data_IF_804475584891
#
_entry.id   IF_804475584891
#
_cell.length_a   1.000
_cell.length_b   1.000
_cell.length_c   1.000
_cell.angle_alpha   90.00
_cell.angle_beta   90.00
_cell.angle_gamma   90.00
#
_symmetry.space_group_name_H-M   'P 1'
#
loop_
_entity.id
_entity.type
_entity.pdbx_description
1 polymer ?
#
# COMPACT_ATOMS: atom_id res chain seq x y z
N UNK A 1 -43.10 -1.06 0.76
CA UNK A 1 -41.68 -0.89 0.93
C UNK A 1 -41.95 0.94 1.84
N UNK A 2 -41.40 0.52 3.08
CA UNK A 2 -41.03 2.26 3.38
C UNK A 2 -39.69 2.85 3.06
N UNK A 3 -40.06 3.90 3.02
CA UNK A 3 -39.02 4.65 1.93
C UNK A 3 -38.10 5.30 3.63
N UNK A 4 -36.58 4.57 4.00
CA UNK A 4 -36.28 4.77 4.75
C UNK A 4 -35.93 6.58 5.19
N UNK A 5 -35.46 7.25 6.30
CA UNK A 5 -35.83 8.17 6.67
C UNK A 5 -34.33 8.55 5.52
N UNK A 6 -34.23 9.88 5.32
CA UNK A 6 -33.40 10.57 4.49
C UNK A 6 -32.41 11.12 5.47
N UNK A 7 -31.11 10.50 5.06
CA UNK A 7 -29.91 10.77 5.88
C UNK A 7 -30.01 12.33 6.50
N UNK A 8 -29.12 12.35 7.76
CA UNK A 8 -29.51 13.76 8.82
C UNK A 8 -28.70 14.11 7.68
N UNK A 9 -28.80 15.82 7.88
CA UNK A 9 -27.72 16.53 6.91
C UNK A 9 -26.62 16.89 7.98
N UNK A 10 -25.15 16.68 7.28
CA UNK A 10 -24.49 16.63 8.17
C UNK A 10 -23.74 18.59 8.14
N UNK A 11 -23.64 18.49 9.25
CA UNK A 11 -23.08 20.15 9.41
C UNK A 11 -21.66 20.12 8.53
N UNK A 12 -21.00 21.23 8.55
CA UNK A 12 -19.33 21.86 7.53
C UNK A 12 -18.65 20.31 8.59
N UNK A 13 -18.35 20.44 9.76
CA UNK A 13 -17.13 20.02 10.49
C UNK A 13 -17.29 18.95 10.10
N UNK A 14 -18.74 17.88 10.46
CA UNK A 14 -18.73 16.25 9.80
C UNK A 14 -18.24 15.95 8.21
N UNK A 15 -19.09 17.22 7.37
CA UNK A 15 -18.16 16.84 6.50
C UNK A 15 -16.91 16.84 6.17
N UNK A 16 -16.11 17.92 6.80
CA UNK A 16 -15.01 17.60 6.74
C UNK A 16 -13.92 16.46 7.47
N UNK A 17 -14.17 15.90 8.35
CA UNK A 17 -13.95 14.97 8.89
C UNK A 17 -14.03 13.95 8.31
N UNK A 18 -15.32 13.45 7.67
CA UNK A 18 -15.48 12.82 6.53
C UNK A 18 -14.57 12.56 5.03
N UNK A 19 -14.18 14.19 4.90
CA UNK A 19 -13.70 14.57 3.97
C UNK A 19 -12.39 13.97 4.01
N UNK A 20 -11.84 13.75 5.50
CA UNK A 20 -9.83 13.56 6.07
C UNK A 20 -9.96 12.11 5.71
N UNK A 21 -11.23 11.70 6.28
CA UNK A 21 -11.17 10.16 6.80
C UNK A 21 -11.09 9.20 5.39
N UNK A 22 -11.94 9.90 4.71
CA UNK A 22 -12.49 8.96 2.78
C UNK A 22 -11.71 9.60 2.33
N UNK A 23 -11.33 10.80 1.80
CA UNK A 23 -10.97 10.97 0.58
C UNK A 23 -9.67 10.37 0.55
N UNK A 24 -9.30 10.06 -0.75
CA UNK A 24 -7.67 9.18 -0.77
C UNK A 24 -6.99 10.17 -1.44
N UNK A 25 -5.26 9.91 -1.42
CA UNK A 25 -5.12 10.52 -2.47
C UNK A 25 -3.41 9.42 -2.65
N UNK A 26 -2.99 9.43 -3.72
CA UNK A 26 -1.85 8.30 -4.12
C UNK A 26 -0.31 9.01 -3.66
N UNK A 27 0.14 8.59 -2.54
CA UNK A 27 1.47 8.90 -2.15
C UNK A 27 2.88 8.31 -2.37
N UNK A 28 2.32 7.06 -3.45
CA UNK A 28 3.14 6.13 -3.78
C UNK A 28 4.41 6.57 -4.94
N UNK A 29 4.29 7.75 -4.97
CA UNK A 29 5.06 8.70 -5.97
C UNK A 29 4.79 8.19 -7.38
N UNK A 30 3.88 6.93 -8.16
CA UNK A 30 3.63 6.46 -9.33
C UNK A 30 2.49 7.66 -9.99
N UNK A 31 2.98 7.96 -11.38
CA UNK A 31 1.85 8.55 -11.41
C UNK A 31 0.82 7.82 -12.70
N UNK A 32 -0.58 8.63 -12.62
CA UNK A 32 -1.77 7.48 -12.78
C UNK A 32 -2.07 6.65 -14.26
N UNK A 33 -1.19 7.03 -15.28
CA UNK A 33 -1.07 6.01 -16.30
C UNK A 33 -0.42 5.14 -16.07
N UNK A 34 0.88 4.73 -14.58
CA UNK A 34 1.68 4.03 -14.52
C UNK A 34 0.88 2.96 -13.69
N UNK A 35 -0.32 3.62 -13.02
CA UNK A 35 -0.78 2.87 -11.33
C UNK A 35 -1.94 1.85 -12.63
N UNK A 36 -2.51 2.41 -13.85
CA UNK A 36 -3.91 2.24 -14.51
C UNK A 36 -3.12 1.10 -15.06
N UNK A 37 -2.11 0.52 -15.77
CA UNK A 37 -1.51 -0.58 -16.13
C UNK A 37 -0.64 -1.20 -15.16
N UNK A 38 -0.07 -0.73 -13.84
CA UNK A 38 0.57 -1.84 -13.44
C UNK A 38 -0.17 -2.54 -12.46
N UNK A 39 -1.04 -1.82 -11.96
CA UNK A 39 -2.04 -2.32 -10.78
C UNK A 39 -3.05 -3.78 -11.58
N UNK A 40 -3.52 -3.75 -12.52
CA UNK A 40 -4.06 -4.86 -13.57
C UNK A 40 -3.15 -5.78 -13.89
N UNK A 41 -2.13 -5.15 -14.37
CA UNK A 41 -0.65 -6.50 -14.67
C UNK A 41 -0.55 -7.11 -13.14
N UNK A 42 -0.16 -6.40 -12.16
CA UNK A 42 0.54 -7.36 -10.68
C UNK A 42 -0.89 -8.37 -10.41
N UNK A 43 -1.74 -7.63 -10.35
CA UNK A 43 -2.92 -8.89 -10.60
C UNK A 43 -3.26 -10.01 -11.13
N UNK A 44 -2.89 -9.70 -12.29
CA UNK A 44 -2.75 -10.70 -13.46
C UNK A 44 -1.78 -11.55 -13.22
N UNK A 45 -0.41 -11.10 -12.88
CA UNK A 45 0.54 -11.69 -12.52
C UNK A 45 0.59 -12.68 -10.88
N UNK A 46 0.24 -12.29 -9.93
CA UNK A 46 -0.43 -12.74 -8.82
C UNK A 46 -0.78 -14.22 -8.97
N UNK A 47 -2.30 -13.93 -10.02
CA UNK A 47 -3.46 -15.11 -10.19
C UNK A 47 -2.98 -15.79 -11.27
N UNK A 48 -2.00 -16.10 -11.77
CA UNK A 48 -1.08 -16.93 -12.90
C UNK A 48 0.04 -17.29 -11.91
N UNK A 49 0.39 -17.02 -11.16
CA UNK A 49 1.38 -17.56 -10.31
C UNK A 49 0.69 -18.49 -9.13
N UNK A 50 -0.44 -17.79 -8.48
CA UNK A 50 -1.06 -18.93 -7.79
C UNK A 50 -2.01 -20.13 -8.18
N UNK A 51 -2.12 -19.71 -9.48
CA UNK A 51 -2.84 -21.15 -10.51
C UNK A 51 -1.71 -22.13 -11.03
N UNK A 52 -0.83 -21.83 -10.98
CA UNK A 52 0.63 -22.25 -12.00
C UNK A 52 0.50 -23.22 -10.59
N UNK A 53 1.27 -22.73 -9.34
CA UNK A 53 1.74 -23.16 -7.94
C UNK A 53 0.41 -24.07 -8.11
N UNK A 54 -1.05 -24.03 -7.54
CA UNK A 54 -1.92 -24.80 -7.58
C UNK A 54 -1.73 -26.23 -8.08
N UNK A 55 -1.69 -26.00 -9.62
CA UNK A 55 -1.43 -27.01 -10.78
C UNK A 55 -0.35 -28.12 -10.28
N UNK A 56 0.47 -27.41 -10.10
CA UNK A 56 1.87 -28.38 -9.52
C UNK A 56 1.32 -28.92 -8.15
N UNK A 57 0.87 -28.66 -7.48
CA UNK A 57 0.40 -29.59 -6.21
C UNK A 57 -0.21 -30.50 -6.46
N UNK A 58 -1.29 -30.56 -7.29
CA UNK A 58 -2.63 -31.17 -7.64
C UNK A 58 -1.48 -32.11 -9.41
N UNK A 59 -0.38 -32.31 -9.69
CA UNK A 59 0.29 -32.71 -9.84
C UNK A 59 0.89 -33.67 -9.41
N UNK A 60 1.55 -33.23 -7.76
CA UNK A 60 1.76 -34.40 -6.76
C UNK A 60 0.89 -35.05 -6.19
N UNK A 61 -0.28 -34.45 -6.32
CA UNK A 61 -1.71 -35.26 -5.42
C UNK A 61 -1.67 -36.57 -5.99
N UNK A 62 -1.50 -36.51 -7.40
CA UNK A 62 -1.97 -38.44 -8.35
C UNK A 62 -1.00 -39.42 -7.95
N UNK A 63 0.43 -38.79 -7.34
CA UNK A 63 1.45 -40.10 -6.90
C UNK A 63 1.45 -39.81 -4.97
N UNK A 64 0.39 -39.35 -4.63
CA UNK A 64 0.39 -38.56 -2.95
C UNK A 64 0.13 -39.94 -2.29
N UNK A 65 0.17 -39.76 -0.93
CA UNK A 65 -0.41 -40.46 -0.35
C UNK A 65 -1.07 -40.31 0.70
N UNK A 66 -2.20 -40.86 1.20
CA UNK A 66 -3.71 -40.18 1.67
C UNK A 66 -3.10 -38.96 2.67
N UNK A 67 -2.30 -39.28 3.95
CA UNK A 67 -1.53 -38.02 4.49
C UNK A 67 -1.10 -37.34 3.82
N UNK A 68 -0.38 -37.68 2.80
CA UNK A 68 0.55 -36.08 1.95
C UNK A 68 -1.15 -35.83 1.16
N UNK A 69 -1.83 -36.22 0.95
CA UNK A 69 -2.97 -35.20 -0.02
C UNK A 69 -3.44 -34.67 1.25
N UNK A 70 -3.99 -34.78 2.34
CA UNK A 70 -4.62 -34.18 3.37
C UNK A 70 -3.56 -32.70 3.33
N UNK A 71 -2.44 -33.02 3.72
CA UNK A 71 -1.22 -31.65 3.43
C UNK A 71 -1.26 -30.79 2.64
N UNK A 72 -1.39 -31.47 1.32
CA UNK A 72 -1.34 -30.54 0.33
C UNK A 72 -2.77 -29.86 -0.08
N UNK A 73 -4.08 -30.18 0.13
CA UNK A 73 -5.61 -29.32 0.06
C UNK A 73 -5.17 -28.59 1.79
N UNK A 74 -4.75 -28.80 2.70
CA UNK A 74 -4.69 -27.83 3.98
C UNK A 74 -3.98 -26.72 3.57
N UNK A 75 -2.58 -26.85 2.48
CA UNK A 75 -1.93 -26.24 2.06
C UNK A 75 -2.19 -24.92 1.21
N UNK A 76 -3.24 -25.78 0.36
CA UNK A 76 -4.00 -24.77 -0.84
C UNK A 76 -5.22 -23.92 -0.32
N UNK A 77 -5.87 -24.38 0.65
CA UNK A 77 -7.11 -23.70 1.55
C UNK A 77 -6.71 -22.58 2.12
N UNK A 78 -5.33 -22.75 2.94
CA UNK A 78 -4.89 -21.75 3.94
C UNK A 78 -3.99 -20.54 3.30
N UNK A 79 -3.18 -21.07 1.51
CA UNK A 79 -2.08 -20.42 1.14
C UNK A 79 -1.00 -20.04 2.22
N UNK A 80 -0.61 -21.82 2.62
CA UNK A 80 0.74 -21.25 3.53
C UNK A 80 1.90 -20.62 2.82
N UNK A 81 2.10 -21.33 1.59
CA UNK A 81 3.35 -21.11 0.69
C UNK A 81 3.07 -19.47 0.64
N UNK A 82 2.64 -18.55 0.66
CA UNK A 82 2.23 -17.13 0.81
C UNK A 82 2.18 -17.24 -0.82
N UNK A 83 1.09 -17.99 -1.60
CA UNK A 83 0.90 -17.20 -3.03
C UNK A 83 0.64 -15.92 -3.39
N UNK A 84 -0.18 -15.77 -2.49
CA UNK A 84 -1.22 -14.29 -2.36
C UNK A 84 -0.15 -13.17 -1.96
N UNK A 85 0.93 -13.05 -2.14
CA UNK A 85 1.77 -12.06 -1.81
C UNK A 85 1.50 -10.93 -2.33
N UNK A 86 0.99 -10.57 -3.87
CA UNK A 86 0.61 -9.20 -4.15
C UNK A 86 -1.16 -8.65 -3.17
N UNK A 87 -0.63 -7.79 -3.03
CA UNK A 87 -2.18 -7.53 -2.98
C UNK A 87 -2.05 -5.75 -2.37
N UNK A 88 -3.40 -5.05 -3.46
CA UNK A 88 -3.18 -3.18 -3.46
C UNK A 88 -3.56 -2.82 -2.39
N UNK A 89 -2.57 -2.10 -1.99
CA UNK A 89 -2.68 -1.48 -0.59
C UNK A 89 -3.68 -0.05 -1.24
N UNK A 90 -4.01 0.42 -0.08
CA UNK A 90 -5.26 1.29 -0.52
C UNK A 90 -4.29 2.40 -0.16
N UNK A 91 -5.16 3.59 -1.05
CA UNK A 91 -4.48 5.03 -0.96
C UNK A 91 -4.19 5.66 0.19
N UNK A 92 -3.43 6.54 0.63
CA UNK A 92 -3.20 8.05 1.50
C UNK A 92 -4.33 8.51 2.03
N UNK A 93 -5.30 8.28 3.39
CA UNK A 93 -6.49 9.33 3.94
C UNK A 93 -5.84 10.59 3.65
N UNK A 94 -6.56 11.50 3.09
CA UNK A 94 -6.34 13.17 2.94
C UNK A 94 -5.82 13.67 4.40
N UNK A 95 -6.57 13.13 5.31
CA UNK A 95 -6.01 13.83 6.67
C UNK A 95 -4.71 13.55 7.00
N UNK A 96 -4.12 12.64 6.86
CA UNK A 96 -2.54 12.18 7.06
C UNK A 96 -1.54 12.96 5.68
N UNK A 97 -2.55 13.13 4.77
CA UNK A 97 -1.80 13.72 3.49
C UNK A 97 -1.44 15.13 4.32
N UNK A 98 -2.03 15.63 4.48
CA UNK A 98 -2.23 16.87 5.08
C UNK A 98 -1.24 17.73 6.55
N UNK A 99 -1.35 16.56 7.20
CA UNK A 99 -0.79 16.35 8.46
C UNK A 99 0.33 16.35 8.00
N UNK A 100 1.28 15.50 7.10
CA UNK A 100 2.39 15.34 6.96
C UNK A 100 2.96 16.78 6.36
N UNK A 101 2.29 17.52 5.21
CA UNK A 101 2.67 18.13 4.92
C UNK A 101 2.31 19.46 5.35
N UNK A 102 1.91 19.83 6.86
CA UNK A 102 1.81 20.73 7.61
C UNK A 102 3.36 20.44 8.46
N UNK A 103 3.49 19.21 8.89
CA UNK A 103 4.76 19.27 9.98
C UNK A 103 6.18 19.25 8.99
N UNK A 104 5.97 18.78 7.05
CA UNK A 104 7.09 18.98 6.35
C UNK A 104 7.33 20.96 6.43
N UNK A 105 6.15 21.81 6.15
CA UNK A 105 6.10 23.51 6.78
C UNK A 105 7.00 23.95 7.55
N UNK A 106 6.72 23.22 8.92
CA UNK A 106 7.18 23.70 10.08
C UNK A 106 8.67 22.82 10.07
N UNK A 107 9.19 21.78 9.38
CA UNK A 107 10.55 21.37 9.80
C UNK A 107 11.26 22.17 8.33
N UNK A 108 10.74 22.70 7.78
CA UNK A 108 10.93 23.45 6.24
C UNK A 108 11.60 25.07 6.85
N UNK A 109 11.40 25.34 8.36
CA UNK A 109 11.80 26.52 8.54
C UNK A 109 12.92 26.75 9.08
N UNK A 110 13.70 27.48 8.53
CA UNK A 110 15.43 27.15 8.90
C UNK A 110 16.30 26.23 8.70
N UNK A 111 15.31 25.30 7.97
CA UNK A 111 16.28 23.46 7.35
C UNK A 111 17.20 24.32 6.31
N UNK A 112 17.28 25.07 5.67
CA UNK A 112 18.08 25.61 4.22
C UNK A 112 19.46 26.32 5.14
N UNK A 113 19.55 26.67 6.14
CA UNK A 113 20.42 27.79 6.68
C UNK A 113 21.30 26.30 7.65
N UNK A 114 20.77 25.31 8.29
CA UNK A 114 21.06 24.22 9.18
C UNK A 114 21.82 23.07 7.62
N UNK A 115 21.46 23.01 6.80
CA UNK A 115 21.75 22.31 5.72
C UNK A 115 23.01 23.34 5.50
N UNK A 116 23.17 24.23 4.98
CA UNK A 116 24.37 24.98 4.51
C UNK A 116 25.63 25.29 5.53
N UNK A 117 25.09 25.53 6.79
CA UNK A 117 25.86 25.56 7.79
C UNK A 117 26.58 23.64 8.11
N UNK A 118 25.84 22.92 7.86
CA UNK A 118 26.06 21.46 7.50
C UNK A 118 27.67 21.39 6.28
N UNK A 119 26.94 21.66 5.41
CA UNK A 119 27.91 21.57 4.73
C UNK A 119 29.33 22.13 4.88
N UNK A 120 29.61 23.58 5.33
CA UNK A 120 30.53 24.72 5.38
C UNK A 120 31.14 23.80 6.38
N UNK A 121 30.69 23.14 7.48
CA UNK A 121 31.04 22.30 8.74
C UNK A 121 31.98 20.85 7.92
N UNK A 122 31.10 20.45 7.00
CA UNK A 122 32.05 19.02 6.56
C UNK A 122 33.13 19.64 5.70
N UNK A 123 32.81 20.55 4.59
CA UNK A 123 34.23 20.85 3.58
C UNK A 123 35.17 21.62 5.08
N UNK A 124 34.74 21.97 5.87
CA UNK A 124 35.99 22.41 6.85
C UNK A 124 37.06 21.28 7.70
N UNK A 125 35.91 20.08 7.86
CA UNK A 125 36.57 18.56 8.47
C UNK A 125 37.13 17.99 7.36
N UNK A 126 36.84 18.05 5.70
CA UNK A 126 36.97 17.03 4.84
C UNK A 126 37.88 18.03 4.02
N UNK A 127 38.30 19.73 3.52
CA UNK A 127 38.97 20.02 2.73
C UNK A 127 40.30 20.61 3.50
N UNK A 128 40.78 20.00 4.53
CA UNK A 128 41.62 20.88 5.14
C UNK A 128 43.13 19.96 4.12
N UNK A 129 43.40 20.11 3.46
CA UNK A 129 45.11 20.12 3.00
C UNK A 129 45.42 21.81 3.12
#
# INVERSE_FOLDING_TARGET
MSKGRPPRARSPQEKKALSYAKDRRNTYGQNDKASRKAIPLRKAKAARADRHGARQDLEHLAAASEAAADVIESSLRQDTAGRRRWQKGPDEPLGTVVQNKLQRRVDSVGAKALRRAAQEAWKKLFSGK
#
